data_IF_505144280258
#
_entry.id   IF_505144280258
#
_cell.length_a   1.000
_cell.length_b   1.000
_cell.length_c   1.000
_cell.angle_alpha   90.00
_cell.angle_beta   90.00
_cell.angle_gamma   90.00
#
_symmetry.space_group_name_H-M   'P 1'
#
loop_
_entity.id
_entity.type
_entity.pdbx_description
1 polymer ?
#
# COMPACT_ATOMS: atom_id res chain seq x y z
N UNK A 1 -2.74 -13.24 -9.73
CA UNK A 1 -1.44 -13.00 -9.97
C UNK A 1 -0.19 -12.45 -8.67
N UNK A 2 0.75 -12.59 -8.68
CA UNK A 2 1.14 -12.12 -7.58
C UNK A 2 1.42 -10.95 -6.33
N UNK A 3 1.16 -9.87 -7.42
CA UNK A 3 0.53 -8.69 -7.24
C UNK A 3 -0.64 -8.66 -6.49
N UNK A 4 -1.73 -9.79 -6.76
CA UNK A 4 -3.08 -9.81 -5.89
C UNK A 4 -2.43 -10.03 -4.37
N UNK A 5 -2.02 -10.99 -4.18
CA UNK A 5 -1.52 -11.61 -2.95
C UNK A 5 -0.49 -10.42 -1.93
N UNK A 6 -0.14 -9.65 -2.91
CA UNK A 6 0.67 -8.63 -2.01
C UNK A 6 -0.56 -7.53 -1.78
N UNK A 7 -1.19 -7.48 -2.50
CA UNK A 7 -2.39 -6.26 -2.16
C UNK A 7 -3.22 -7.08 -1.14
N UNK A 8 -3.54 -8.53 -1.18
CA UNK A 8 -4.40 -9.05 0.02
C UNK A 8 -3.96 -8.97 1.18
N UNK A 9 -1.86 -9.19 1.15
CA UNK A 9 -1.37 -8.77 2.34
C UNK A 9 -1.57 -7.70 3.09
N UNK A 10 -1.47 -6.68 2.20
CA UNK A 10 -1.55 -5.31 2.70
C UNK A 10 -2.90 -4.89 3.50
N UNK A 11 -3.62 -5.42 2.79
CA UNK A 11 -5.22 -5.30 3.26
C UNK A 11 -5.50 -5.78 4.73
N UNK A 12 -5.06 -7.00 4.81
CA UNK A 12 -5.03 -7.49 6.24
C UNK A 12 -4.43 -7.31 7.02
N UNK A 13 -2.96 -7.13 6.90
CA UNK A 13 -1.41 -6.64 7.75
C UNK A 13 -1.47 -5.01 8.43
N UNK A 14 -2.15 -4.18 7.75
CA UNK A 14 -1.76 -2.88 7.91
C UNK A 14 -3.66 -2.73 8.96
N UNK A 15 -4.49 -2.55 8.88
CA UNK A 15 -5.44 -2.85 9.52
C UNK A 15 -4.71 -3.65 11.03
N UNK A 16 -4.74 -4.77 11.05
CA UNK A 16 -4.46 -5.50 11.98
C UNK A 16 -3.17 -5.02 12.87
N UNK A 17 -2.48 -4.10 12.44
CA UNK A 17 -1.33 -3.28 13.33
C UNK A 17 -1.31 -1.70 13.03
N UNK A 18 -2.75 -1.91 13.13
CA UNK A 18 -3.67 -0.05 13.81
C UNK A 18 -3.03 1.20 12.79
N UNK A 19 -3.27 0.78 11.23
CA UNK A 19 -3.30 1.31 9.95
C UNK A 19 -4.21 1.47 9.77
N UNK A 20 -4.76 2.46 9.25
CA UNK A 20 -6.08 2.87 9.04
C UNK A 20 -6.22 3.24 7.09
N UNK A 21 -6.96 2.33 6.71
CA UNK A 21 -7.14 2.37 5.49
C UNK A 21 -7.49 3.47 4.60
N UNK A 22 -6.85 4.51 4.06
CA UNK A 22 -7.56 5.90 3.57
C UNK A 22 -8.07 6.11 2.25
N UNK A 23 -7.40 4.81 1.25
CA UNK A 23 -7.99 5.04 -0.16
C UNK A 23 -7.34 3.61 -0.67
N UNK A 24 -8.02 3.45 -1.62
CA UNK A 24 -6.86 2.09 -2.65
C UNK A 24 -7.72 2.73 -4.24
N UNK A 25 -6.57 2.45 -4.78
CA UNK A 25 -6.79 2.75 -6.25
C UNK A 25 -6.45 1.46 -7.41
N UNK A 26 -7.17 0.87 -8.01
CA UNK A 26 -7.06 0.11 -8.93
C UNK A 26 -6.90 0.32 -10.11
N UNK A 27 -5.70 0.72 -11.19
CA UNK A 27 -5.35 1.06 -12.69
C UNK A 27 -4.28 0.47 -12.88
N UNK A 28 -3.99 -0.51 -13.80
CA UNK A 28 -2.88 -0.88 -14.53
C UNK A 28 -2.13 -1.40 -12.87
N UNK A 29 -2.12 -1.35 -11.82
CA UNK A 29 -1.62 -1.59 -10.44
C UNK A 29 -2.65 -1.54 -9.49
N UNK A 30 -1.99 -1.46 -8.41
CA UNK A 30 -2.86 -1.02 -7.18
C UNK A 30 -2.02 0.15 -6.48
N UNK A 31 -2.80 1.15 -5.72
CA UNK A 31 -2.23 1.82 -4.51
C UNK A 31 -2.99 2.19 -3.40
N UNK A 32 -2.86 1.75 -2.34
CA UNK A 32 -3.13 1.24 -1.21
C UNK A 32 -2.67 2.71 -0.19
N UNK A 33 -3.11 3.58 0.03
CA UNK A 33 -3.09 4.89 1.33
C UNK A 33 -3.41 3.85 3.04
N UNK A 34 -2.74 3.96 4.10
CA UNK A 34 -2.86 3.90 5.10
C UNK A 34 -2.29 5.35 5.79
N UNK A 35 -3.32 5.26 6.93
CA UNK A 35 -2.84 6.25 8.46
C UNK A 35 -2.87 5.53 9.11
N UNK A 36 -1.53 6.57 10.03
CA UNK A 36 -1.81 6.08 11.67
C UNK A 36 -0.56 7.50 12.42
N UNK A 37 -1.30 7.72 13.13
CA UNK A 37 -0.90 8.27 14.28
C UNK A 37 0.05 9.65 13.86
N UNK A 38 -0.68 10.37 12.53
CA UNK A 38 -0.14 11.37 12.18
C UNK A 38 0.57 11.25 10.67
N UNK A 39 1.08 10.09 10.54
CA UNK A 39 2.14 9.22 9.73
C UNK A 39 0.99 8.87 8.54
N UNK A 40 1.53 8.62 7.33
CA UNK A 40 0.59 8.13 5.86
C UNK A 40 1.55 7.38 5.62
N UNK A 41 1.24 5.89 5.46
CA UNK A 41 1.67 5.15 4.26
C UNK A 41 1.25 4.91 2.92
N UNK A 42 1.93 4.73 1.87
CA UNK A 42 1.51 4.55 0.45
C UNK A 42 2.49 3.70 -0.16
N UNK A 43 1.25 2.95 -0.97
CA UNK A 43 1.77 1.30 -1.13
C UNK A 43 1.56 1.21 -2.54
N UNK A 44 2.55 1.00 -3.68
CA UNK A 44 2.05 0.93 -4.85
C UNK A 44 2.86 -0.48 -5.37
N UNK A 45 1.74 -1.30 -6.12
CA UNK A 45 2.16 -2.43 -6.51
C UNK A 45 1.95 -2.15 -8.29
N UNK A 46 2.87 -2.16 -8.90
CA UNK A 46 2.72 -2.79 -10.32
C UNK A 46 3.33 -3.53 -10.98
N UNK A 47 2.98 -3.64 -12.12
CA UNK A 47 4.06 -5.08 -12.93
C UNK A 47 4.58 -3.85 -13.84
N UNK A 48 6.35 -4.15 -13.95
CA UNK A 48 6.93 -3.77 -15.49
C UNK A 48 7.36 -5.22 -15.91
N UNK A 49 7.26 -5.03 -16.75
CA UNK A 49 7.45 -6.40 -18.27
C UNK A 49 7.01 -7.52 -16.99
N UNK A 50 8.12 -8.51 -16.74
CA UNK A 50 8.40 -10.23 -16.10
C UNK A 50 7.62 -9.41 -14.17
N UNK A 51 8.24 -8.44 -13.76
CA UNK A 51 8.12 -8.38 -12.23
C UNK A 51 7.51 -7.93 -11.89
N UNK A 52 7.18 -7.72 -11.01
CA UNK A 52 6.53 -7.17 -9.49
C UNK A 52 7.07 -6.03 -9.44
N UNK A 53 6.26 -4.56 -9.29
CA UNK A 53 7.37 -3.82 -8.37
C UNK A 53 6.50 -3.15 -7.85
N UNK A 54 7.12 -3.02 -5.86
CA UNK A 54 6.70 -2.71 -5.32
C UNK A 54 7.35 -1.54 -4.72
N UNK A 55 6.68 -0.71 -4.27
CA UNK A 55 6.75 0.90 -3.65
C UNK A 55 6.24 1.34 -2.63
N UNK A 56 6.80 1.24 -1.32
CA UNK A 56 6.43 1.77 -0.34
C UNK A 56 7.03 3.28 0.16
N UNK A 57 6.09 4.26 0.61
CA UNK A 57 6.32 5.42 0.96
C UNK A 57 6.26 6.26 2.25
N UNK A 58 6.80 6.34 3.12
CA UNK A 58 6.68 6.85 4.35
C UNK A 58 6.13 8.32 4.31
N UNK A 59 5.19 8.93 4.45
CA UNK A 59 5.50 10.69 5.01
C UNK A 59 4.72 10.47 5.99
N UNK A 60 5.12 11.52 6.76
CA UNK A 60 4.51 11.96 7.99
C UNK A 60 4.61 13.71 7.93
N UNK A 61 3.70 14.43 8.81
CA UNK A 61 3.62 15.38 9.15
C UNK A 61 4.65 15.63 9.96
N UNK A 62 5.89 15.99 9.73
CA UNK A 62 7.46 16.26 11.24
C UNK A 62 6.58 17.28 12.09
N UNK A 63 6.58 17.24 13.48
CA UNK A 63 6.39 17.89 14.38
C UNK A 63 7.31 18.81 14.28
#
# INVERSE_FOLDING_TARGET
MESDKIIEFYKKEMPTRGWQPNASMRSGGAMLAYSKDGKTVLVAVGKQNNDTLLTVTVGGAGR
#
